data_IF_897449318585
#
_entry.id   IF_897449318585
#
_cell.length_a   1.000
_cell.length_b   1.000
_cell.length_c   1.000
_cell.angle_alpha   90.00
_cell.angle_beta   90.00
_cell.angle_gamma   90.00
#
_symmetry.space_group_name_H-M   'P 1'
#
loop_
_entity.id
_entity.type
_entity.pdbx_description
1 polymer ?
#
# COMPACT_ATOMS: atom_id res chain seq x y z
N UNK A 1 -8.42 18.33 -23.73
CA UNK A 1 -7.10 18.09 -23.65
C UNK A 1 -6.51 17.21 -24.96
N UNK A 2 -5.46 17.34 -25.86
CA UNK A 2 -4.86 16.45 -26.29
C UNK A 2 -4.59 15.28 -25.66
N UNK A 3 -4.44 13.79 -26.39
CA UNK A 3 -4.02 12.85 -26.21
C UNK A 3 -2.11 12.85 -25.73
N UNK A 4 -2.01 13.49 -25.92
CA UNK A 4 -0.31 13.90 -26.38
C UNK A 4 0.00 14.20 -24.52
N UNK A 5 -1.20 16.08 -24.21
CA UNK A 5 -1.11 16.41 -23.36
C UNK A 5 -1.58 15.45 -21.88
N UNK A 6 -2.68 14.45 -22.33
CA UNK A 6 -2.66 13.58 -21.45
C UNK A 6 -1.26 12.25 -20.68
N UNK A 7 -0.90 12.65 -21.49
CA UNK A 7 0.07 11.31 -22.15
C UNK A 7 1.63 11.56 -21.36
N UNK A 8 1.64 12.57 -21.41
CA UNK A 8 2.52 13.60 -20.38
C UNK A 8 2.43 14.03 -19.12
N UNK A 9 1.02 14.18 -18.89
CA UNK A 9 0.82 14.31 -17.38
C UNK A 9 0.48 12.73 -16.84
N UNK A 10 0.59 11.71 -17.32
CA UNK A 10 0.09 10.63 -16.93
C UNK A 10 1.89 10.01 -16.10
N UNK A 11 2.41 10.72 -17.48
CA UNK A 11 4.52 10.17 -17.46
C UNK A 11 5.01 11.41 -15.59
N UNK A 12 4.55 12.50 -16.03
CA UNK A 12 5.03 13.24 -14.62
C UNK A 12 4.47 12.85 -13.31
N UNK A 13 3.23 12.10 -13.25
CA UNK A 13 2.17 11.61 -11.88
C UNK A 13 3.11 10.68 -11.79
N UNK A 14 3.36 9.40 -12.89
CA UNK A 14 3.72 8.46 -12.47
C UNK A 14 5.41 8.50 -11.87
N UNK A 15 6.47 9.41 -12.19
CA UNK A 15 7.50 9.87 -11.91
C UNK A 15 7.14 10.11 -10.44
N UNK A 16 6.40 11.44 -9.98
CA UNK A 16 6.01 11.85 -8.57
C UNK A 16 5.83 10.74 -7.53
N UNK A 17 4.79 9.73 -8.15
CA UNK A 17 4.59 8.73 -7.12
C UNK A 17 6.05 7.78 -6.93
N UNK A 18 6.92 7.44 -7.91
CA UNK A 18 7.98 7.43 -7.50
C UNK A 18 8.87 7.71 -6.94
N UNK A 19 8.98 8.94 -7.14
CA UNK A 19 9.96 9.63 -5.89
C UNK A 19 9.78 9.84 -4.82
N UNK A 20 8.06 10.18 -4.28
CA UNK A 20 7.48 9.78 -3.18
C UNK A 20 8.01 8.34 -2.46
N UNK A 21 7.42 7.33 -3.08
CA UNK A 21 8.03 5.78 -3.09
C UNK A 21 9.39 5.51 -2.45
N UNK A 22 9.91 6.12 -3.30
CA UNK A 22 11.70 6.03 -2.98
C UNK A 22 12.24 7.11 -1.81
N UNK A 23 11.66 8.18 -1.68
CA UNK A 23 11.98 8.98 -0.70
C UNK A 23 11.18 8.52 0.95
N UNK A 24 10.19 7.09 0.56
CA UNK A 24 9.33 6.69 2.31
C UNK A 24 8.70 7.67 2.54
N UNK A 25 8.10 8.78 1.77
CA UNK A 25 7.18 9.73 2.21
C UNK A 25 5.77 9.64 2.03
N UNK A 26 4.67 8.98 3.28
CA UNK A 26 3.37 8.96 2.78
C UNK A 26 2.50 10.09 1.95
N UNK A 27 3.32 11.07 3.20
CA UNK A 27 2.43 12.55 3.26
C UNK A 27 2.51 13.17 1.60
N UNK A 28 3.43 13.20 0.86
CA UNK A 28 3.43 13.23 -0.10
C UNK A 28 3.16 11.71 -1.69
N UNK A 29 2.81 10.73 -0.75
CA UNK A 29 2.62 9.71 -1.94
C UNK A 29 1.18 9.30 -2.45
N UNK A 30 0.09 10.12 -1.03
CA UNK A 30 -1.52 10.21 -1.36
C UNK A 30 -1.60 11.23 -1.90
N UNK A 31 -1.03 12.58 -2.35
CA UNK A 31 -1.71 13.19 -3.31
C UNK A 31 -1.22 13.11 -4.68
N UNK A 32 -0.01 12.33 -4.60
CA UNK A 32 0.54 11.81 -5.84
C UNK A 32 0.01 10.86 -6.84
N UNK A 33 -0.64 9.72 -5.39
CA UNK A 33 -1.63 8.62 -5.98
C UNK A 33 -2.82 9.13 -6.43
N UNK A 34 -3.24 10.31 -5.48
CA UNK A 34 -4.76 10.74 -6.00
C UNK A 34 -4.72 11.61 -7.79
N UNK A 35 -3.39 12.00 -8.08
CA UNK A 35 -3.42 13.08 -9.09
C UNK A 35 -3.05 11.57 -10.34
N UNK A 36 -2.22 10.82 -10.11
CA UNK A 36 -2.07 9.60 -10.89
C UNK A 36 -3.29 9.34 -11.56
N UNK A 37 -4.41 8.68 -10.51
CA UNK A 37 -5.64 8.25 -10.64
C UNK A 37 -6.26 8.70 -11.27
N UNK A 38 -6.59 10.20 -11.00
CA UNK A 38 -7.02 11.55 -11.94
C UNK A 38 -6.82 11.36 -13.55
N UNK A 39 -5.25 11.09 -13.79
CA UNK A 39 -4.71 11.24 -15.07
C UNK A 39 -5.00 9.95 -15.88
N UNK A 40 -4.96 9.04 -14.86
CA UNK A 40 -5.25 7.74 -15.61
C UNK A 40 -6.69 7.72 -16.38
N UNK A 41 -7.83 8.19 -15.22
CA UNK A 41 -8.98 8.21 -15.80
C UNK A 41 -9.39 9.87 -16.87
N UNK A 42 -8.67 10.43 -17.35
CA UNK A 42 -8.89 11.42 -18.34
C UNK A 42 -7.82 10.99 -19.51
N UNK A 43 -6.96 10.16 -19.13
CA UNK A 43 -6.54 9.07 -20.61
C UNK A 43 -7.54 8.40 -21.17
N UNK A 44 -8.15 7.51 -19.83
CA UNK A 44 -8.59 6.44 -20.44
C UNK A 44 -10.13 7.16 -20.96
N UNK A 45 -10.87 8.13 -20.79
CA UNK A 45 -11.69 9.02 -21.66
C UNK A 45 -11.29 9.55 -22.90
N UNK A 46 -10.07 10.10 -22.64
CA UNK A 46 -9.27 10.43 -23.91
C UNK A 46 -9.15 9.36 -25.03
N UNK A 47 -9.18 8.20 -25.09
CA UNK A 47 -8.60 7.39 -25.70
C UNK A 47 -10.12 6.44 -25.72
N UNK A 48 -11.30 6.60 -25.09
CA UNK A 48 -12.52 6.24 -25.42
C UNK A 48 -13.23 6.88 -26.69
N UNK A 49 -12.78 8.23 -26.84
CA UNK A 49 -12.91 9.06 -27.87
C UNK A 49 -14.14 10.34 -27.53
N UNK A 50 -14.61 10.98 -28.22
CA UNK A 50 -16.15 11.54 -28.10
C UNK A 50 -16.94 10.36 -29.32
N UNK A 51 -18.48 10.37 -29.09
CA UNK A 51 -19.40 9.66 -29.46
C UNK A 51 -19.32 8.16 -30.38
N UNK A 52 -18.04 7.59 -29.61
CA UNK A 52 -18.04 5.76 -29.98
C UNK A 52 -16.61 6.20 -31.27
N UNK A 53 -16.21 6.99 -31.46
CA UNK A 53 -15.33 6.71 -32.73
C UNK A 53 -14.02 6.51 -31.47
N UNK A 54 -13.74 5.61 -31.68
CA UNK A 54 -11.93 5.06 -30.96
C UNK A 54 -11.26 5.98 -32.12
N UNK A 55 -10.12 7.05 -30.80
CA UNK A 55 -9.32 7.70 -31.30
C UNK A 55 -8.18 6.02 -31.81
N UNK A 56 -7.46 6.64 -33.06
CA UNK A 56 -6.34 5.61 -33.14
C UNK A 56 -4.81 6.02 -32.40
N UNK A 57 -4.51 5.93 -31.40
CA UNK A 57 -2.98 6.31 -31.54
C UNK A 57 -2.05 6.53 -32.45
N UNK A 58 -1.03 7.46 -32.42
CA UNK A 58 -0.15 7.60 -33.29
C UNK A 58 0.87 6.09 -32.74
N UNK A 59 1.55 5.62 -33.57
CA UNK A 59 3.05 5.07 -33.21
C UNK A 59 3.65 5.03 -31.89
N UNK A 60 3.97 6.06 -32.03
CA UNK A 60 4.82 6.44 -31.15
C UNK A 60 4.10 6.66 -29.71
N UNK A 61 2.37 7.51 -29.66
CA UNK A 61 1.52 6.97 -28.54
C UNK A 61 1.33 5.93 -28.21
N UNK A 62 1.21 4.82 -28.87
CA UNK A 62 1.24 3.65 -28.57
C UNK A 62 2.25 2.81 -28.24
N UNK A 63 3.49 3.35 -28.27
CA UNK A 63 4.87 3.22 -27.54
C UNK A 63 4.71 3.53 -25.88
N UNK A 64 4.44 4.80 -26.08
CA UNK A 64 4.68 5.40 -24.29
C UNK A 64 3.40 4.64 -23.82
N UNK A 65 2.16 4.58 -23.83
CA UNK A 65 1.21 3.79 -23.29
C UNK A 65 1.50 2.63 -23.32
N UNK A 66 2.40 1.42 -23.63
CA UNK A 66 2.64 0.15 -23.51
C UNK A 66 4.24 0.59 -22.42
N UNK A 67 4.97 1.73 -22.31
CA UNK A 67 5.75 1.87 -21.35
C UNK A 67 5.32 1.91 -20.37
N UNK A 68 4.19 3.12 -20.20
CA UNK A 68 3.38 3.78 -18.95
C UNK A 68 3.07 1.80 -18.29
N UNK A 69 2.07 1.44 -18.93
CA UNK A 69 1.59 -0.12 -18.40
C UNK A 69 2.62 -1.08 -18.15
N UNK A 70 3.74 -0.95 -18.92
CA UNK A 70 5.05 -2.17 -18.29
C UNK A 70 5.56 -1.38 -16.81
N UNK A 71 5.53 0.10 -16.56
CA UNK A 71 6.08 0.25 -15.41
C UNK A 71 4.74 0.31 -14.25
N UNK A 72 3.66 0.59 -14.22
CA UNK A 72 2.45 0.28 -13.13
C UNK A 72 3.12 -1.02 -12.74
N UNK A 73 3.26 -2.62 -12.81
CA UNK A 73 3.44 -3.81 -12.24
C UNK A 73 4.39 -3.57 -11.02
N UNK A 74 5.53 -3.06 -11.72
CA UNK A 74 6.84 -2.02 -10.51
C UNK A 74 6.31 -1.24 -9.40
N UNK A 75 5.89 -0.09 -9.78
CA UNK A 75 5.14 0.20 -8.50
C UNK A 75 4.25 -0.19 -7.66
N UNK A 76 3.37 -1.12 -7.81
CA UNK A 76 2.31 -1.96 -7.33
C UNK A 76 3.46 -2.85 -6.73
N UNK A 77 4.55 -3.31 -7.07
CA UNK A 77 5.26 -4.46 -6.30
C UNK A 77 6.15 -3.60 -5.24
N UNK A 78 6.44 -2.17 -5.39
CA UNK A 78 6.87 -1.42 -4.71
C UNK A 78 6.16 -0.92 -3.59
N UNK A 79 4.93 -0.77 -3.63
CA UNK A 79 3.62 -0.41 -2.24
C UNK A 79 3.22 -1.37 -2.08
N UNK A 80 2.93 -2.96 -2.49
CA UNK A 80 3.30 -3.82 -1.62
C UNK A 80 4.42 -4.10 -0.56
N UNK A 81 5.51 -4.02 -1.16
CA UNK A 81 6.89 -4.05 -0.14
C UNK A 81 6.44 -3.26 1.37
N UNK A 82 6.38 -1.71 0.80
CA UNK A 82 5.81 -0.96 2.12
C UNK A 82 4.89 -0.95 2.60
N UNK A 83 3.68 -1.31 2.19
CA UNK A 83 2.64 -2.01 3.30
C UNK A 83 3.31 -2.80 3.75
N UNK A 84 3.92 -3.92 3.48
CA UNK A 84 4.18 -5.05 4.34
C UNK A 84 4.99 -4.37 6.06
N UNK A 85 5.82 -3.68 5.29
CA UNK A 85 7.01 -3.38 5.88
C UNK A 85 6.27 -2.35 7.31
N UNK A 86 5.59 -1.60 6.51
CA UNK A 86 4.23 -0.51 7.89
C UNK A 86 3.53 -1.58 8.78
N UNK A 87 3.30 -2.16 7.85
CA UNK A 87 2.38 -3.28 9.12
C UNK A 87 2.96 -4.07 10.04
N UNK A 88 4.58 -4.80 9.59
CA UNK A 88 5.12 -5.29 10.87
C UNK A 88 5.37 -4.52 11.65
N UNK A 89 6.03 -3.06 11.49
CA UNK A 89 6.73 -2.24 12.34
C UNK A 89 5.02 -1.64 13.35
N UNK A 90 3.80 -1.58 12.34
CA UNK A 90 2.79 -1.66 13.59
C UNK A 90 2.42 -2.38 14.71
N UNK A 91 2.80 -3.61 14.23
CA UNK A 91 1.89 -5.17 14.95
C UNK A 91 3.65 -4.78 15.82
N UNK A 92 4.88 -4.35 15.58
CA UNK A 92 5.92 -4.22 16.84
C UNK A 92 5.67 -3.54 18.06
N UNK A 93 4.75 -2.29 17.54
CA UNK A 93 4.51 -1.36 18.00
C UNK A 93 2.88 -1.35 19.40
N UNK A 94 1.94 -2.75 18.73
CA UNK A 94 1.00 -3.02 19.26
C UNK A 94 1.34 -4.02 20.73
N UNK A 95 1.39 -3.72 21.71
CA UNK A 95 1.05 -4.49 22.60
C UNK A 95 0.68 -5.80 22.33
N UNK A 96 1.25 -7.22 22.33
CA UNK A 96 0.78 -8.66 22.39
C UNK A 96 -0.98 -8.77 21.94
N UNK A 97 -1.80 -8.58 21.68
CA UNK A 97 -3.26 -9.00 21.75
C UNK A 97 -3.73 -9.99 22.66
N UNK A 98 -3.00 -10.35 23.90
CA UNK A 98 -3.99 -11.76 24.88
C UNK A 98 -2.98 -11.38 25.94
N UNK A 99 -2.57 -10.99 26.85
CA UNK A 99 -2.85 -11.12 27.95
C UNK A 99 -1.71 -12.29 28.97
N UNK A 100 -0.34 -13.22 28.41
CA UNK A 100 0.59 -14.24 29.02
C UNK A 100 1.58 -13.15 29.11
N UNK A 101 1.91 -12.75 29.89
CA UNK A 101 2.88 -11.46 31.08
C UNK A 101 3.47 -13.00 31.43
N UNK A 102 3.53 -13.72 30.87
CA UNK A 102 4.70 -15.04 32.03
C UNK A 102 5.29 -15.09 32.84
N UNK A 103 5.93 -13.42 33.30
CA UNK A 103 6.76 -13.47 34.65
C UNK A 103 6.14 -11.77 34.88
N UNK A 104 5.01 -12.09 35.71
CA UNK A 104 4.81 -10.74 36.51
C UNK A 104 2.96 -10.47 37.00
N UNK A 105 2.76 -11.39 37.75
CA UNK A 105 2.27 -10.54 39.16
C UNK A 105 2.34 -11.62 40.18
N UNK A 106 3.36 -11.52 41.02
CA UNK A 106 3.40 -12.00 42.23
C UNK A 106 2.70 -10.20 42.84
N UNK A 107 1.34 -10.74 43.19
CA UNK A 107 1.10 -10.27 44.97
C UNK A 107 -0.68 -10.44 44.63
N UNK A 108 -1.19 -11.48 45.70
CA UNK A 108 -1.94 -11.92 45.75
C UNK A 108 -3.75 -11.38 45.70
N UNK A 109 -4.66 -12.29 45.35
CA UNK A 109 -5.69 -12.50 46.31
C UNK A 109 -6.47 -13.80 45.08
N UNK A 110 -6.63 -14.64 46.42
CA UNK A 110 -7.22 -16.14 46.17
C UNK A 110 -8.10 -16.09 45.33
N UNK A 111 -8.41 -17.64 44.38
CA UNK A 111 -9.21 -18.46 44.32
C UNK A 111 -8.47 -19.56 44.58
N UNK A 112 -9.21 -19.94 45.67
CA UNK A 112 -8.44 -21.96 46.36
C UNK A 112 -9.09 -22.89 45.18
N UNK A 113 -8.74 -23.17 44.51
CA UNK A 113 -8.69 -24.65 43.95
C UNK A 113 -7.52 -25.55 43.71
N UNK A 114 -7.68 -26.29 45.24
CA UNK A 114 -7.49 -27.94 45.51
C UNK A 114 -6.33 -28.04 44.70
N UNK A 115 -5.08 -27.86 45.50
CA UNK A 115 -3.61 -28.73 45.36
C UNK A 115 -3.77 -30.02 46.72
N UNK A 116 -4.00 -30.80 46.74
CA UNK A 116 -4.27 -32.07 47.72
C UNK A 116 -2.79 -32.67 47.74
N UNK A 117 -2.08 -31.40 48.45
CA UNK A 117 -0.51 -32.16 48.43
C UNK A 117 -0.05 -33.41 49.51
N UNK A 118 0.16 -34.03 49.29
CA UNK A 118 0.77 -35.61 49.65
C UNK A 118 1.11 -35.24 51.04
N UNK A 119 -0.03 -36.78 51.96
CA UNK A 119 0.45 -37.29 53.13
C UNK A 119 1.63 -38.29 53.24
N UNK A 120 3.17 -38.12 53.01
CA UNK A 120 3.80 -39.24 53.24
C UNK A 120 3.62 -39.61 55.24
N UNK A 121 3.90 -40.81 55.49
CA UNK A 121 3.88 -41.40 56.47
C UNK A 121 5.22 -41.68 57.14
N UNK A 122 5.07 -41.69 58.45
CA UNK A 122 6.14 -41.81 59.46
C UNK A 122 5.47 -42.94 60.17
#
# INVERSE_FOLDING_TARGET
MSLEATLSTVETQLQDVQEALLATDPLALEPAATQLRSAAMTLSQALAGQAGTPLSPTDEQARRIRAIAARLPTLRDQLARLLALTERQAASLLPPAQGVVTYGNGTGQGSARGARIYRAPG
#
